data_IF_108109928252
#
_entry.id   IF_108109928252
#
_cell.length_a   1.000
_cell.length_b   1.000
_cell.length_c   1.000
_cell.angle_alpha   90.00
_cell.angle_beta   90.00
_cell.angle_gamma   90.00
#
_symmetry.space_group_name_H-M   'P 1'
#
loop_
_entity.id
_entity.type
_entity.pdbx_description
1 polymer ?
#
# COMPACT_ATOMS: atom_id res chain seq x y z
N UNK A 1 -15.36 -19.78 10.01
CA UNK A 1 -14.33 -19.53 10.57
C UNK A 1 -14.03 -18.09 10.05
N UNK A 2 -13.38 -17.40 10.78
CA UNK A 2 -12.89 -15.70 10.17
C UNK A 2 -11.72 -16.27 9.11
N UNK A 3 -12.04 -14.97 8.24
CA UNK A 3 -11.23 -15.10 6.85
C UNK A 3 -9.66 -15.52 7.05
N UNK A 4 -8.86 -14.73 8.17
CA UNK A 4 -8.05 -14.45 8.46
C UNK A 4 -7.16 -15.47 9.72
N UNK A 5 -8.18 -16.13 10.14
CA UNK A 5 -8.29 -17.19 11.45
C UNK A 5 -6.75 -17.38 11.44
N UNK A 6 -5.70 -17.41 12.05
CA UNK A 6 -3.99 -18.02 12.41
C UNK A 6 -3.21 -17.79 11.37
N UNK A 7 -3.87 -16.57 10.91
CA UNK A 7 -2.72 -15.97 10.02
C UNK A 7 -1.91 -14.43 10.58
N UNK A 8 -0.78 -14.49 10.33
CA UNK A 8 -0.08 -13.06 10.82
C UNK A 8 0.13 -12.08 9.78
N UNK A 9 0.05 -11.01 9.61
CA UNK A 9 0.02 -10.11 9.01
C UNK A 9 0.76 -8.90 9.13
N UNK A 10 1.97 -8.37 8.03
CA UNK A 10 2.79 -7.23 8.72
C UNK A 10 2.44 -5.95 7.43
N UNK A 11 1.91 -4.74 8.15
CA UNK A 11 1.31 -3.58 7.31
C UNK A 11 2.03 -2.76 7.23
N UNK A 12 2.76 -2.33 6.70
CA UNK A 12 3.48 -0.52 6.53
C UNK A 12 2.58 0.66 6.65
N UNK A 13 2.48 1.76 6.49
CA UNK A 13 2.18 3.11 6.51
C UNK A 13 0.78 2.79 7.58
N UNK A 14 0.72 1.77 8.29
CA UNK A 14 -0.65 1.56 9.18
C UNK A 14 -0.98 2.65 9.97
N UNK A 15 -0.08 4.12 10.16
CA UNK A 15 -0.89 4.71 10.82
C UNK A 15 -1.49 6.09 9.80
N UNK A 16 -1.67 5.70 8.19
CA UNK A 16 -1.96 6.41 7.65
C UNK A 16 -3.69 6.12 7.67
N UNK A 17 -4.91 6.75 6.37
CA UNK A 17 -6.20 6.20 6.49
C UNK A 17 -6.04 5.32 5.66
N UNK A 18 -5.77 5.22 4.27
CA UNK A 18 -5.85 3.17 4.30
C UNK A 18 -5.18 2.13 5.32
N UNK A 19 -3.41 2.59 5.62
CA UNK A 19 -3.22 1.29 6.66
C UNK A 19 -3.81 1.04 7.96
N UNK A 20 -4.66 1.81 8.68
CA UNK A 20 -5.49 1.62 9.67
C UNK A 20 -6.85 0.98 8.82
N UNK A 21 -7.19 1.52 8.07
CA UNK A 21 -8.72 0.19 7.80
C UNK A 21 -7.85 -1.09 7.31
N UNK A 22 -6.82 -0.99 6.86
CA UNK A 22 -6.16 -2.44 6.26
C UNK A 22 -5.79 -3.38 7.73
N UNK A 23 -5.70 -2.97 8.84
CA UNK A 23 -5.10 -3.34 9.90
C UNK A 23 -6.65 -3.50 10.76
N UNK A 24 -7.71 -2.50 10.57
CA UNK A 24 -8.97 -2.94 11.44
C UNK A 24 -9.82 -4.19 10.81
N UNK A 25 -9.31 -4.09 9.10
CA UNK A 25 -10.20 -5.19 8.82
C UNK A 25 -9.44 -6.92 8.40
N UNK A 26 -8.24 -6.64 8.55
CA UNK A 26 -7.42 -7.80 8.91
C UNK A 26 -7.04 -8.61 10.36
N UNK A 27 -7.48 -7.40 11.59
CA UNK A 27 -7.34 -8.09 13.07
C UNK A 27 -9.08 -8.23 13.01
N UNK A 28 -10.71 -8.13 12.75
CA UNK A 28 -11.32 -8.36 12.66
C UNK A 28 -11.89 -9.59 11.60
N UNK A 29 -11.09 -9.75 10.45
CA UNK A 29 -11.07 -11.18 9.94
C UNK A 29 -10.12 -12.38 10.54
N UNK A 30 -9.84 -12.07 12.01
CA UNK A 30 -8.71 -12.70 12.85
C UNK A 30 -7.29 -12.96 12.80
N UNK A 31 -7.02 -12.16 11.87
CA UNK A 31 -5.23 -12.18 11.68
C UNK A 31 -4.72 -11.83 12.97
N UNK A 32 -3.45 -11.87 13.22
CA UNK A 32 -2.40 -10.78 13.86
C UNK A 32 -1.77 -9.98 13.15
N UNK A 33 -1.45 -8.74 13.50
CA UNK A 33 -1.17 -7.83 13.06
C UNK A 33 -0.22 -6.91 13.48
N UNK A 34 1.03 -7.08 12.80
CA UNK A 34 2.18 -6.11 12.95
C UNK A 34 1.66 -4.97 12.00
N UNK A 35 1.57 -3.68 12.92
CA UNK A 35 1.58 -2.21 12.48
C UNK A 35 2.92 -1.59 12.34
N UNK A 36 3.45 -1.29 11.18
CA UNK A 36 4.55 -0.36 10.77
C UNK A 36 4.83 0.65 10.24
N UNK A 37 4.73 1.90 11.10
CA UNK A 37 4.65 3.10 10.34
C UNK A 37 6.10 3.72 11.44
N UNK A 38 6.00 5.44 10.51
CA UNK A 38 7.21 6.30 10.84
C UNK A 38 6.14 6.95 12.67
N UNK A 39 5.49 7.38 12.57
CA UNK A 39 3.99 7.71 13.21
C UNK A 39 3.64 6.62 14.17
N UNK A 40 4.42 6.64 15.24
CA UNK A 40 4.56 5.52 16.34
C UNK A 40 3.12 5.68 16.96
N UNK A 41 2.65 7.38 17.20
CA UNK A 41 1.71 7.75 18.06
C UNK A 41 0.25 7.32 17.29
N UNK A 42 -0.16 7.18 16.20
CA UNK A 42 -1.57 6.56 15.47
C UNK A 42 -1.17 4.95 15.29
N UNK A 43 -0.01 4.48 15.72
CA UNK A 43 -0.21 2.54 15.16
C UNK A 43 -1.13 2.10 16.13
N UNK A 44 -1.78 1.50 15.85
CA UNK A 44 -2.78 0.29 16.31
C UNK A 44 -2.71 -1.10 15.94
N UNK A 45 -1.49 -2.23 16.15
CA UNK A 45 -1.75 -3.38 16.20
C UNK A 45 -1.61 -4.27 16.89
N UNK A 46 -1.71 -5.33 17.13
CA UNK A 46 -1.48 -6.52 17.92
C UNK A 46 -0.27 -6.39 18.27
N UNK A 47 1.00 -6.25 17.41
CA UNK A 47 2.41 -5.67 17.31
C UNK A 47 2.64 -4.45 16.37
N UNK A 48 3.12 -3.55 17.62
CA UNK A 48 3.79 -2.16 16.83
C UNK A 48 4.94 -2.55 16.62
N UNK A 49 5.36 -1.61 15.56
CA UNK A 49 6.78 -1.63 15.03
C UNK A 49 7.12 -0.22 14.09
N UNK A 50 7.43 0.75 15.04
CA UNK A 50 7.97 1.93 14.43
C UNK A 50 9.19 2.57 13.86
N UNK A 51 8.96 2.91 12.69
CA UNK A 51 10.56 3.33 12.49
C UNK A 51 10.08 4.18 10.65
N UNK A 52 11.21 4.16 10.09
CA UNK A 52 11.62 4.89 9.26
C UNK A 52 11.92 4.20 7.89
N UNK A 53 11.20 4.07 6.66
CA UNK A 53 11.43 3.34 5.77
C UNK A 53 12.76 3.70 4.77
N UNK A 54 12.91 4.69 5.04
CA UNK A 54 14.23 5.74 4.55
C UNK A 54 15.45 4.98 4.93
N UNK A 55 15.53 4.54 6.42
CA UNK A 55 16.40 3.44 6.73
C UNK A 55 16.37 2.01 6.19
N UNK A 56 17.41 1.35 5.58
CA UNK A 56 17.60 0.23 5.25
C UNK A 56 18.23 -1.13 5.84
N UNK A 57 18.62 -0.40 6.90
CA UNK A 57 18.57 -1.29 8.05
C UNK A 57 17.62 -1.69 8.80
N UNK A 58 16.62 -1.16 9.29
CA UNK A 58 15.09 -1.20 9.25
C UNK A 58 14.13 -1.97 8.54
N UNK A 59 14.20 -1.83 7.34
CA UNK A 59 13.57 -2.51 6.05
C UNK A 59 14.29 -3.83 6.10
N UNK A 60 15.58 -4.01 6.15
CA UNK A 60 15.93 -5.31 5.98
C UNK A 60 15.59 -6.21 7.23
N UNK A 61 15.64 -5.63 7.95
CA UNK A 61 14.96 -6.71 9.81
C UNK A 61 13.36 -6.41 10.07
N UNK A 62 12.69 -5.89 9.16
CA UNK A 62 11.17 -5.41 9.75
C UNK A 62 10.71 -6.59 9.41
N UNK A 63 11.28 -7.28 8.66
CA UNK A 63 10.04 -8.87 8.36
C UNK A 63 10.40 -9.99 9.62
N UNK A 64 11.62 -9.93 9.89
CA UNK A 64 12.28 -11.11 11.11
C UNK A 64 11.62 -10.50 12.46
N UNK A 65 11.49 -8.74 12.82
CA UNK A 65 10.86 -8.22 13.78
C UNK A 65 9.94 -8.69 13.83
N UNK A 66 9.21 -8.97 13.35
CA UNK A 66 7.28 -8.71 12.94
C UNK A 66 7.31 -10.89 13.19
N UNK A 67 8.24 -11.29 12.68
CA UNK A 67 8.48 -12.99 12.71
C UNK A 67 8.65 -13.39 14.47
N UNK A 68 9.82 -12.43 15.11
CA UNK A 68 9.78 -12.91 16.21
C UNK A 68 9.29 -12.61 17.70
N UNK A 69 7.75 -11.76 16.64
CA UNK A 69 7.25 -11.83 17.84
C UNK A 69 5.51 -12.19 18.07
N UNK A 70 5.35 -12.68 16.45
CA UNK A 70 4.04 -13.15 15.95
C UNK A 70 4.22 -14.67 15.64
N UNK A 71 5.69 -15.29 15.58
CA UNK A 71 5.60 -16.90 15.28
C UNK A 71 5.95 -17.29 13.66
N UNK A 72 5.34 -15.76 12.85
CA UNK A 72 5.38 -16.01 11.57
C UNK A 72 4.74 -15.18 10.94
N UNK A 73 4.94 -15.07 9.00
CA UNK A 73 4.10 -14.13 8.19
C UNK A 73 3.62 -14.87 7.09
N UNK A 74 2.36 -14.24 6.96
CA UNK A 74 1.48 -15.36 6.07
C UNK A 74 0.98 -14.20 5.36
N UNK A 75 1.21 -12.91 5.78
CA UNK A 75 1.09 -11.63 4.96
C UNK A 75 1.60 -10.08 4.57
N UNK A 76 1.69 -9.36 3.71
CA UNK A 76 2.89 -8.76 3.57
C UNK A 76 1.94 -7.26 3.09
N UNK A 77 1.41 -6.21 3.72
CA UNK A 77 0.76 -5.25 2.71
C UNK A 77 1.37 -4.23 2.68
N UNK A 78 2.42 -3.98 1.67
CA UNK A 78 3.04 -2.87 1.03
C UNK A 78 2.05 -1.28 1.09
N UNK A 79 1.81 -0.53 1.65
CA UNK A 79 0.78 0.08 1.87
C UNK A 79 1.87 1.68 2.34
N UNK A 80 2.82 1.78 2.86
CA UNK A 80 3.38 3.26 2.94
C UNK A 80 3.63 3.69 1.51
N UNK A 81 3.66 4.58 1.39
CA UNK A 81 4.09 5.69 -0.15
C UNK A 81 4.10 7.23 0.16
N UNK A 82 4.39 8.05 -0.05
CA UNK A 82 4.23 9.54 -0.30
C UNK A 82 4.07 9.42 -2.03
N UNK A 83 3.53 11.09 -1.65
CA UNK A 83 3.23 11.14 -2.91
C UNK A 83 3.89 12.99 -3.03
N UNK A 84 4.71 13.05 -4.18
CA UNK A 84 5.71 14.10 -4.91
C UNK A 84 4.75 14.75 -5.75
N UNK A 85 4.79 16.14 -5.87
CA UNK A 85 4.00 17.16 -6.93
C UNK A 85 4.29 17.66 -7.80
N UNK A 86 4.42 17.91 -9.05
CA UNK A 86 4.86 19.14 -10.16
C UNK A 86 5.41 17.83 -11.03
N UNK A 87 5.42 19.02 -12.25
CA UNK A 87 6.48 18.64 -13.18
C UNK A 87 7.88 18.16 -12.91
N UNK A 88 8.60 17.36 -13.91
CA UNK A 88 9.81 17.04 -14.21
C UNK A 88 10.69 18.42 -13.41
N UNK A 89 10.71 19.36 -14.42
CA UNK A 89 11.16 20.24 -14.05
C UNK A 89 10.87 21.51 -12.90
N UNK A 90 9.96 20.89 -11.91
CA UNK A 90 9.89 21.62 -10.60
C UNK A 90 10.13 20.44 -9.22
N UNK A 91 10.87 19.54 -9.83
CA UNK A 91 11.19 17.98 -9.03
C UNK A 91 12.29 18.41 -8.93
N UNK A 92 12.81 17.68 -7.47
CA UNK A 92 14.00 18.19 -7.08
C UNK A 92 14.46 17.36 -6.78
N UNK A 93 16.04 16.78 -6.25
CA UNK A 93 16.86 15.86 -5.76
C UNK A 93 16.71 14.75 -4.91
N UNK A 94 16.07 16.12 -4.04
CA UNK A 94 15.40 15.65 -2.71
C UNK A 94 14.28 14.66 -2.64
N UNK A 95 13.24 15.06 -3.51
CA UNK A 95 12.25 14.65 -3.98
C UNK A 95 12.10 13.08 -4.24
N UNK A 96 13.11 13.26 -5.35
CA UNK A 96 13.51 12.08 -6.65
C UNK A 96 13.79 11.19 -4.95
N UNK A 97 15.12 11.79 -4.44
CA UNK A 97 15.60 10.58 -3.53
C UNK A 97 14.57 10.22 -2.70
N UNK A 98 13.77 10.96 -1.86
CA UNK A 98 12.95 10.14 -0.90
C UNK A 98 11.85 9.59 -1.65
N UNK A 99 11.24 9.75 -2.73
CA UNK A 99 10.51 9.26 -3.44
C UNK A 99 10.54 7.31 -3.63
N UNK A 100 11.73 7.85 -4.29
CA UNK A 100 12.75 6.57 -4.32
C UNK A 100 12.91 5.55 -2.94
N UNK A 101 13.31 5.94 -2.12
CA UNK A 101 13.42 5.47 -0.96
C UNK A 101 12.11 4.48 0.03
N UNK A 102 11.15 5.72 -0.19
CA UNK A 102 9.92 5.07 0.32
C UNK A 102 8.75 4.33 -0.43
N UNK A 103 8.99 4.46 -1.69
CA UNK A 103 8.03 3.79 -2.54
C UNK A 103 8.38 2.79 -3.20
N UNK A 104 9.13 2.54 -3.51
CA UNK A 104 10.15 1.92 -4.37
C UNK A 104 11.20 0.93 -3.78
N UNK A 105 11.93 1.41 -3.16
CA UNK A 105 13.30 0.95 -1.97
C UNK A 105 12.56 0.31 -1.09
N UNK A 106 12.01 0.51 -0.54
CA UNK A 106 11.50 -0.23 0.66
C UNK A 106 10.62 -1.35 0.38
N UNK A 107 9.44 -1.01 -0.72
CA UNK A 107 8.70 -2.53 -0.65
C UNK A 107 9.88 -3.00 -1.49
N UNK A 108 10.64 -3.21 -1.97
CA UNK A 108 11.81 -4.28 -2.64
C UNK A 108 12.49 -4.79 -1.50
N UNK A 109 12.89 -4.51 -0.67
CA UNK A 109 13.65 -4.57 0.13
C UNK A 109 12.61 -5.45 1.61
N UNK A 110 11.20 -5.29 1.90
CA UNK A 110 10.81 -5.54 2.47
C UNK A 110 10.16 -6.85 1.58
N UNK A 111 9.78 -7.02 0.41
CA UNK A 111 9.60 -8.24 -0.79
C UNK A 111 10.52 -9.19 -0.38
N UNK A 112 11.98 -8.95 -0.62
CA UNK A 112 13.27 -10.03 -0.54
C UNK A 112 13.33 -10.07 0.87
N UNK A 113 12.87 -9.65 2.10
CA UNK A 113 12.72 -9.96 3.49
C UNK A 113 11.92 -11.08 3.60
N UNK A 114 10.91 -10.67 3.24
CA UNK A 114 9.72 -11.49 3.64
C UNK A 114 9.50 -12.84 2.68
N UNK A 115 10.02 -13.36 1.44
CA UNK A 115 9.64 -14.16 0.70
C UNK A 115 10.29 -15.53 1.56
N UNK A 116 11.54 -15.54 2.24
CA UNK A 116 12.56 -16.63 2.94
C UNK A 116 11.92 -16.97 4.41
N UNK A 117 10.77 -15.79 4.88
CA UNK A 117 10.08 -16.09 5.95
C UNK A 117 8.51 -16.46 5.43
N UNK A 118 8.00 -16.45 4.57
CA UNK A 118 6.70 -16.81 4.05
C UNK A 118 6.98 -18.51 3.75
N UNK A 119 7.10 -19.61 4.92
CA UNK A 119 7.74 -21.19 4.31
C UNK A 119 6.61 -21.64 3.90
N UNK A 120 4.96 -21.20 4.44
CA UNK A 120 4.06 -22.48 4.17
C UNK A 120 3.27 -21.61 2.82
N UNK A 121 3.69 -20.48 1.49
CA UNK A 121 2.97 -20.04 1.15
C UNK A 121 2.77 -18.05 1.85
N UNK A 122 1.85 -17.52 1.05
CA UNK A 122 1.16 -16.47 1.85
C UNK A 122 1.04 -15.62 0.56
N UNK A 123 0.70 -14.60 1.18
CA UNK A 123 0.04 -13.22 -0.12
C UNK A 123 1.16 -11.85 0.24
N UNK A 124 1.73 -11.08 -0.43
CA UNK A 124 1.98 -10.04 -0.56
C UNK A 124 0.81 -8.99 -1.17
N UNK A 125 0.85 -7.85 -1.24
CA UNK A 125 -0.45 -6.92 -1.57
C UNK A 125 0.91 -5.31 -1.41
N UNK A 126 0.96 -5.51 -2.51
CA UNK A 126 1.75 -3.84 -3.16
C UNK A 126 0.55 -2.64 -3.05
N UNK A 127 0.72 -1.66 -2.72
CA UNK A 127 -0.57 -0.23 -3.01
C UNK A 127 0.43 0.56 -4.00
N UNK A 128 -0.13 0.05 -5.29
CA UNK A 128 0.35 0.89 -6.51
C UNK A 128 -0.47 1.88 -6.68
N UNK A 129 -0.99 2.65 -7.78
CA UNK A 129 -1.64 3.89 -8.45
C UNK A 129 -2.39 3.48 -9.38
N UNK A 130 -3.60 4.46 -10.06
CA UNK A 130 -4.38 4.27 -11.26
C UNK A 130 -3.10 4.92 -11.67
N UNK A 131 -1.82 5.78 -11.04
CA UNK A 131 -0.94 6.64 -12.17
C UNK A 131 0.28 6.30 -12.36
N UNK A 132 0.15 4.91 -11.55
CA UNK A 132 1.39 3.85 -11.83
C UNK A 132 0.87 3.45 -12.92
N UNK A 133 -0.45 3.07 -13.85
CA UNK A 133 -0.80 2.20 -14.97
C UNK A 133 -0.96 3.33 -15.88
N UNK A 134 -1.76 4.09 -15.72
CA UNK A 134 -2.13 5.69 -16.25
C UNK A 134 -1.90 6.52 -16.11
N UNK A 135 -0.13 7.23 -16.60
CA UNK A 135 0.29 8.15 -15.29
C UNK A 135 -0.44 9.93 -15.93
N UNK A 136 -0.53 10.23 -15.06
CA UNK A 136 -1.29 11.36 -14.97
C UNK A 136 -0.10 12.97 -15.02
N UNK A 137 -0.73 14.39 -15.25
CA UNK A 137 0.55 15.17 -15.33
C UNK A 137 0.37 15.78 -13.52
N UNK A 138 1.60 16.70 -13.71
CA UNK A 138 1.83 17.25 -12.60
C UNK A 138 2.32 16.66 -11.40
N UNK A 139 2.74 14.93 -11.47
CA UNK A 139 2.74 13.98 -10.85
C UNK A 139 4.22 13.25 -11.25
N UNK A 140 4.94 13.61 -11.94
CA UNK A 140 6.09 12.78 -12.93
C UNK A 140 6.87 11.70 -12.20
N UNK A 141 7.76 12.13 -10.50
CA UNK A 141 8.23 11.28 -9.32
C UNK A 141 7.15 10.07 -8.91
N UNK A 142 5.67 10.77 -8.90
CA UNK A 142 5.39 9.51 -8.17
C UNK A 142 5.07 8.92 -9.02
N UNK A 143 4.38 8.88 -10.31
CA UNK A 143 3.77 8.38 -11.59
C UNK A 143 4.91 7.05 -11.52
N UNK A 144 6.14 8.25 -11.88
CA UNK A 144 7.08 6.47 -12.04
C UNK A 144 7.47 5.54 -10.73
N UNK A 145 7.21 6.53 -9.63
CA UNK A 145 7.87 5.06 -8.31
C UNK A 145 6.43 4.00 -8.60
N UNK A 146 5.00 4.66 -8.95
CA UNK A 146 4.25 3.72 -8.80
C UNK A 146 4.15 2.61 -9.98
N UNK A 147 4.68 3.33 -11.10
CA UNK A 147 4.84 2.50 -11.99
C UNK A 147 5.98 1.56 -12.03
N UNK A 148 7.08 1.74 -11.11
CA UNK A 148 8.15 0.21 -10.70
C UNK A 148 7.16 -0.45 -9.50
N UNK A 149 6.38 0.05 -8.66
CA UNK A 149 5.80 -1.13 -7.92
C UNK A 149 4.90 -2.16 -8.77
N UNK A 150 4.42 -1.69 -9.91
CA UNK A 150 3.15 -2.18 -11.01
C UNK A 150 4.35 -3.00 -11.30
N UNK A 151 5.00 -2.69 -12.06
CA UNK A 151 6.11 -3.71 -12.65
C UNK A 151 6.72 -4.67 -11.44
N UNK A 152 7.03 -4.43 -10.67
CA UNK A 152 7.55 -5.30 -9.57
C UNK A 152 6.88 -6.22 -9.75
N UNK A 153 5.63 -5.73 -8.65
CA UNK A 153 4.28 -6.91 -8.48
C UNK A 153 4.24 -7.84 -9.55
N UNK A 154 4.10 -7.71 -11.09
CA UNK A 154 3.96 -8.23 -11.83
C UNK A 154 5.11 -9.77 -12.36
N UNK A 155 6.44 -8.89 -12.04
CA UNK A 155 7.48 -9.79 -11.85
C UNK A 155 7.14 -10.86 -10.79
N UNK A 156 7.05 -10.31 -9.56
CA UNK A 156 7.31 -10.98 -8.51
C UNK A 156 6.26 -12.11 -8.51
N UNK A 157 5.50 -12.07 -9.20
CA UNK A 157 3.88 -13.12 -9.23
C UNK A 157 4.34 -13.98 -10.42
N UNK A 158 5.35 -13.91 -10.93
CA UNK A 158 5.72 -14.78 -11.95
C UNK A 158 6.83 -15.48 -11.24
N UNK A 159 7.45 -15.16 -10.46
CA UNK A 159 9.14 -15.64 -10.13
C UNK A 159 8.32 -16.33 -8.67
N UNK A 160 7.69 -16.42 -8.05
CA UNK A 160 7.37 -16.91 -6.61
C UNK A 160 5.98 -17.48 -6.43
N UNK A 161 4.80 -17.36 -7.49
CA UNK A 161 4.28 -18.65 -8.04
C UNK A 161 4.25 -20.09 -7.49
N UNK A 162 5.24 -20.88 -7.96
CA UNK A 162 5.50 -21.66 -7.32
C UNK A 162 5.99 -22.00 -5.90
N UNK A 163 6.47 -21.41 -5.30
CA UNK A 163 6.51 -21.03 -4.01
C UNK A 163 5.12 -20.76 -3.26
N UNK A 164 4.20 -21.37 -3.61
CA UNK A 164 2.85 -20.93 -3.55
C UNK A 164 2.40 -19.51 -2.76
N UNK A 165 3.27 -18.75 -3.03
CA UNK A 165 3.26 -16.72 -2.94
C UNK A 165 2.43 -15.82 -3.80
N UNK A 166 1.42 -15.81 -3.67
CA UNK A 166 0.89 -14.70 -4.45
C UNK A 166 1.33 -13.54 -4.24
N UNK A 167 1.53 -12.27 -5.32
CA UNK A 167 1.78 -11.04 -5.51
C UNK A 167 0.84 -10.29 -5.93
N UNK A 168 0.10 -9.08 -5.34
CA UNK A 168 -0.62 -8.85 -6.76
C UNK A 168 -0.53 -7.24 -6.18
N UNK A 169 -0.85 -5.79 -6.59
CA UNK A 169 -1.00 -4.95 -6.58
C UNK A 169 -2.49 -4.21 -6.21
N UNK A 170 -3.07 -3.38 -5.46
CA UNK A 170 -4.22 -2.58 -5.42
C UNK A 170 -3.81 -1.17 -6.09
N UNK A 171 -4.48 -0.86 -7.03
CA UNK A 171 -4.13 0.52 -7.93
C UNK A 171 -5.46 1.76 -7.40
N UNK A 172 -4.93 2.44 -6.24
CA UNK A 172 -6.14 3.24 -6.23
C UNK A 172 -5.79 4.16 -6.97
N UNK A 173 -7.49 5.09 -7.20
CA UNK A 173 -7.84 6.61 -7.54
C UNK A 173 -7.50 7.34 -6.63
N UNK A 174 -8.61 8.22 -6.27
CA UNK A 174 -8.44 9.46 -5.58
C UNK A 174 -9.03 8.45 -4.08
N UNK A 175 -8.68 8.96 -2.91
CA UNK A 175 -9.58 7.82 -2.04
C UNK A 175 -9.37 9.46 -1.05
N UNK A 176 -10.22 9.63 -0.36
CA UNK A 176 -10.29 10.76 0.98
C UNK A 176 -9.35 9.91 2.31
N UNK A 177 -8.31 10.62 2.39
CA UNK A 177 -7.38 10.29 3.12
C UNK A 177 -6.85 11.71 3.77
N UNK A 178 -6.23 11.88 4.54
CA UNK A 178 -5.17 13.09 5.10
C UNK A 178 -4.10 12.97 3.74
N UNK A 179 -3.68 12.26 3.55
CA UNK A 179 -2.69 12.58 2.05
C UNK A 179 -3.67 13.20 0.67
N UNK A 180 -3.96 12.89 0.49
CA UNK A 180 -5.52 13.90 -0.53
C UNK A 180 -5.91 15.73 0.10
N UNK A 181 -6.37 14.97 1.28
CA UNK A 181 -7.12 16.34 2.09
C UNK A 181 -5.72 17.55 2.34
N UNK A 182 -4.46 17.11 2.96
CA UNK A 182 -3.38 18.00 2.34
C UNK A 182 -3.06 18.38 1.14
N UNK A 183 -3.18 17.75 0.35
CA UNK A 183 -3.19 18.48 -1.30
C UNK A 183 -3.80 19.78 -1.46
N UNK A 184 -5.27 19.24 -1.05
CA UNK A 184 -5.78 20.34 -1.41
C UNK A 184 -6.23 21.72 -0.43
N UNK A 185 -5.49 21.51 0.78
CA UNK A 185 -5.27 23.09 1.69
C UNK A 185 -3.81 23.18 1.22
N UNK A 186 -2.90 22.46 0.67
CA UNK A 186 -1.45 23.26 -0.14
C UNK A 186 -2.08 23.89 -1.10
N UNK A 187 -3.00 24.01 -1.76
CA UNK A 187 -3.45 24.72 -2.85
C UNK A 187 -4.54 25.71 -2.54
N UNK A 188 -4.84 25.76 -1.29
CA UNK A 188 -5.75 26.86 -0.65
C UNK A 188 -7.24 26.13 -0.65
N UNK A 189 -7.43 25.16 -1.08
CA UNK A 189 -9.23 24.94 -0.75
C UNK A 189 -9.47 24.56 0.30
N UNK A 190 -11.02 24.15 0.63
CA UNK A 190 -11.33 23.80 1.85
C UNK A 190 -11.42 21.99 1.72
N UNK A 191 -10.89 21.41 2.23
CA UNK A 191 -11.13 19.96 1.87
C UNK A 191 -12.32 19.63 1.71
N UNK A 192 -13.18 19.76 2.69
CA UNK A 192 -14.71 19.02 2.46
C UNK A 192 -15.25 19.52 1.09
N UNK A 193 -15.36 20.78 0.84
CA UNK A 193 -16.18 21.55 -0.61
C UNK A 193 -15.36 20.42 -2.00
N UNK A 194 -13.65 20.34 -1.72
CA UNK A 194 -13.03 19.81 -2.51
C UNK A 194 -13.12 18.87 -2.82
N UNK A 195 -13.23 17.71 -1.93
CA UNK A 195 -13.75 16.36 -1.77
C UNK A 195 -14.85 15.80 -2.68
N UNK A 196 -15.68 16.97 -1.89
CA UNK A 196 -17.21 16.41 -2.69
C UNK A 196 -17.50 16.85 -4.21
N UNK A 197 -16.73 18.13 -4.21
CA UNK A 197 -16.33 18.40 -5.60
C UNK A 197 -15.93 17.28 -6.78
N UNK A 198 -14.80 17.19 -6.40
CA UNK A 198 -14.29 15.92 -6.68
C UNK A 198 -15.03 14.47 -7.33
N UNK A 199 -15.59 14.04 -6.18
CA UNK A 199 -16.81 13.13 -5.89
C UNK A 199 -17.48 13.11 -7.08
N UNK A 200 -18.41 14.35 -7.72
CA UNK A 200 -18.98 14.32 -9.06
C UNK A 200 -17.77 14.30 -9.89
N UNK A 201 -17.29 14.33 -10.20
CA UNK A 201 -16.19 13.97 -11.48
C UNK A 201 -16.36 12.11 -11.28
N UNK A 202 -16.16 11.40 -10.51
CA UNK A 202 -16.50 9.94 -10.22
C UNK A 202 -17.44 9.54 -10.65
N UNK A 203 -17.38 8.48 -11.97
CA UNK A 203 -19.01 7.79 -11.75
C UNK A 203 -19.56 7.09 -10.99
N UNK A 204 -19.17 6.85 -9.92
CA UNK A 204 -19.79 6.19 -8.86
C UNK A 204 -20.01 7.48 -8.00
N UNK A 205 -20.44 8.86 -8.39
CA UNK A 205 -20.75 10.02 -7.37
C UNK A 205 -20.19 10.20 -6.32
N UNK A 206 -18.93 9.62 -5.91
CA UNK A 206 -17.91 9.86 -4.57
C UNK A 206 -16.57 9.47 -4.77
N UNK A 207 -15.44 10.26 -3.91
CA UNK A 207 -14.56 9.54 -3.83
C UNK A 207 -14.49 8.60 -3.09
N UNK A 208 -13.77 7.18 -3.39
CA UNK A 208 -12.99 6.55 -2.63
C UNK A 208 -13.31 7.02 -1.18
N UNK A 209 -13.06 5.53 0.16
CA UNK A 209 -12.86 5.69 0.99
C UNK A 209 -12.28 5.04 1.70
N UNK A 210 -11.38 5.10 2.67
CA UNK A 210 -9.92 4.01 2.74
C UNK A 210 -10.49 2.35 3.13
N UNK A 211 -12.03 2.29 3.30
CA UNK A 211 -12.66 1.52 3.45
C UNK A 211 -12.46 0.73 2.05
N UNK A 212 -13.15 1.41 1.40
CA UNK A 212 -13.37 0.76 -0.17
C UNK A 212 -11.58 0.17 -0.92
N UNK A 213 -10.72 0.86 -0.50
CA UNK A 213 -8.90 0.16 -0.72
C UNK A 213 -9.06 -1.13 0.36
N UNK A 214 -9.26 -1.18 1.28
CA UNK A 214 -9.12 -1.92 2.44
C UNK A 214 -9.93 -3.40 2.19
N UNK A 215 -11.08 -3.16 1.71
CA UNK A 215 -11.64 -4.59 1.31
C UNK A 215 -11.13 -5.30 0.02
N UNK A 216 -10.42 -4.55 -0.79
CA UNK A 216 -9.88 -4.86 -2.20
C UNK A 216 -8.91 -5.39 -1.34
N UNK A 217 -7.87 -4.94 -0.68
CA UNK A 217 -6.49 -5.63 -0.14
C UNK A 217 -6.46 -6.98 0.64
N UNK A 218 -7.64 -6.76 1.87
CA UNK A 218 -8.18 -7.79 2.48
C UNK A 218 -9.15 -9.25 1.39
N UNK A 219 -9.31 -8.84 0.66
CA UNK A 219 -9.28 -9.48 -0.87
C UNK A 219 -8.55 -10.28 -1.18
N UNK A 220 -7.28 -9.83 -2.07
CA UNK A 220 -6.39 -9.94 -2.46
C UNK A 220 -5.71 -11.04 -1.32
N UNK A 221 -5.56 -10.55 -0.19
CA UNK A 221 -4.63 -10.94 0.77
C UNK A 221 -4.96 -12.63 1.14
N UNK A 222 -6.20 -12.79 0.89
CA UNK A 222 -7.28 -14.05 1.41
C UNK A 222 -6.97 -15.05 0.17
N UNK A 223 -7.50 -15.95 0.70
CA UNK A 223 -7.55 -17.58 0.05
C UNK A 223 -8.69 -17.35 -1.36
N UNK A 224 -9.66 -16.41 -1.04
CA UNK A 224 -10.68 -15.78 -2.69
C UNK A 224 -10.01 -15.60 -3.48
N UNK A 225 -8.71 -15.03 -3.40
CA UNK A 225 -7.67 -14.53 -4.51
C UNK A 225 -7.58 -15.69 -4.90
N UNK A 226 -6.84 -16.45 -4.60
CA UNK A 226 -6.05 -18.19 -4.73
C UNK A 226 -5.51 -18.26 -6.10
N UNK A 227 -6.28 -17.59 -7.18
CA UNK A 227 -5.51 -18.03 -8.43
C UNK A 227 -5.54 -16.61 -9.25
N UNK A 228 -5.42 -15.37 -8.66
CA UNK A 228 -4.68 -13.74 -8.93
C UNK A 228 -3.14 -13.83 -8.46
N UNK A 229 -2.08 -13.92 -9.56
CA UNK A 229 -0.85 -13.56 -9.05
C UNK A 229 -0.33 -12.56 -10.26
N UNK A 230 0.00 -11.65 -9.92
CA UNK A 230 0.61 -10.42 -10.99
C UNK A 230 -0.24 -9.62 -10.90
N UNK A 231 -1.23 -9.82 -10.51
CA UNK A 231 -2.46 -9.22 -10.89
C UNK A 231 -2.34 -7.12 -10.55
N UNK A 232 -3.05 -6.05 -11.43
CA UNK A 232 -2.80 -4.88 -11.06
C UNK A 232 -4.47 -4.39 -11.20
N UNK A 233 -4.69 -4.40 -9.70
CA UNK A 233 -6.24 -4.53 -9.43
C UNK A 233 -6.78 -2.66 -9.18
N UNK A 234 -7.69 -1.73 -10.54
CA UNK A 234 -7.80 -0.39 -10.20
C UNK A 234 -9.03 -0.10 -9.76
N UNK A 235 -9.05 0.33 -8.65
CA UNK A 235 -10.64 0.69 -7.88
C UNK A 235 -10.40 2.46 -7.51
N UNK A 236 -10.88 2.87 -8.86
CA UNK A 236 -11.09 4.35 -9.84
C UNK A 236 -13.18 4.51 -9.87
N UNK A 237 -13.67 3.65 -9.25
CA UNK A 237 -15.09 4.16 -9.13
C UNK A 237 -15.89 4.76 -10.79
N UNK A 238 -14.77 3.88 -11.80
CA UNK A 238 -15.09 3.97 -13.39
C UNK A 238 -14.47 5.29 -13.64
N UNK A 239 -13.97 6.05 -12.86
CA UNK A 239 -12.96 7.03 -13.55
C UNK A 239 -12.03 6.89 -14.13
N UNK A 240 -12.10 6.83 -15.58
CA UNK A 240 -10.70 6.72 -16.61
C UNK A 240 -9.93 7.67 -16.09
N UNK A 241 -8.38 7.04 -15.62
CA UNK A 241 -7.35 7.51 -15.69
C UNK A 241 -7.08 8.20 -17.33
N UNK A 242 -7.31 9.22 -17.74
CA UNK A 242 -6.79 9.58 -19.17
C UNK A 242 -5.77 10.75 -19.24
#
# INVERSE_FOLDING_TARGET
MKRFENQCALVTGAAGGIGQAIVKQLRAGGATVAAADIDQTKLKGDVCLPGDLTDTDYCDTLCQQAVDKMGQLDILINNAGIITRGPVTASTDKDLRLSLAVNVEAPFRLCRAAIPLMKNGGAIVNTSSCWGVHPGPDHAVYCMTKAAIASLTQCMGRDHAHQNIRVNAVCPNEVDTPMLRSGFEMRGFNPDTAIKELGTTVPLGRVASAEDIANVVCFLASVDAGYLCGSLIEVNGGKPVT
#
